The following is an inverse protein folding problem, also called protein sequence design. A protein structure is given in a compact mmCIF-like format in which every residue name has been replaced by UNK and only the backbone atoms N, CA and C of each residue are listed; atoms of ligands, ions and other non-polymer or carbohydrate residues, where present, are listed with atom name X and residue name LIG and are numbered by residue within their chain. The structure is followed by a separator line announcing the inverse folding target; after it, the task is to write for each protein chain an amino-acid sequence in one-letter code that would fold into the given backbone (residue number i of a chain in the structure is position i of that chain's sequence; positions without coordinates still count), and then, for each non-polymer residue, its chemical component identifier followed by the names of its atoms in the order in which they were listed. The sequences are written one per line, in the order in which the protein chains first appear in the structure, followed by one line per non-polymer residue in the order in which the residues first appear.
data_IF_183739769921
#
_entry.id   IF_183739769921
#
_cell.length_a   1.000
_cell.length_b   1.000
_cell.length_c   1.000
_cell.angle_alpha   90.00
_cell.angle_beta   90.00
_cell.angle_gamma   90.00
#
_symmetry.space_group_name_H-M   'P 1'
#
loop_
_entity.id
_entity.type
_entity.pdbx_description
1 polymer ?
#
# COMPACT_ATOMS: atom_id res chain seq x y z
N UNK A 1 -5.35 1.80 21.58
CA UNK A 1 -5.79 1.28 20.17
C UNK A 1 -5.98 -0.10 19.82
N UNK A 2 -5.21 -1.12 20.06
CA UNK A 2 -5.46 -2.55 20.16
C UNK A 2 -6.67 -2.69 20.22
N UNK A 3 -6.87 -2.67 21.76
CA UNK A 3 -8.36 -2.96 22.30
C UNK A 3 -9.23 -2.45 21.59
N UNK A 4 -9.73 -1.21 20.71
CA UNK A 4 -10.53 -1.19 19.98
C UNK A 4 -10.43 -2.08 18.72
N UNK A 5 -9.37 -2.45 18.00
CA UNK A 5 -10.26 -3.61 16.90
C UNK A 5 -10.27 -5.08 17.72
N UNK A 6 -10.19 -5.19 19.05
CA UNK A 6 -10.65 -6.52 19.16
C UNK A 6 -11.94 -6.63 19.74
N UNK A 7 -11.88 -5.07 20.57
CA UNK A 7 -14.02 -5.19 20.83
C UNK A 7 -14.79 -4.68 19.71
N UNK A 8 -14.35 -4.57 18.61
CA UNK A 8 -15.32 -4.23 17.54
C UNK A 8 -14.94 -5.41 16.49
N UNK A 9 -14.43 -6.35 16.81
CA UNK A 9 -14.03 -7.58 16.15
C UNK A 9 -13.06 -7.53 14.57
N UNK A 10 -12.87 -6.31 14.12
CA UNK A 10 -12.26 -6.20 13.33
C UNK A 10 -10.75 -6.96 12.65
N UNK A 11 -10.20 -7.02 14.66
CA UNK A 11 -9.03 -7.93 14.53
C UNK A 11 -9.15 -9.50 13.65
N UNK A 12 -10.16 -10.16 13.73
CA UNK A 12 -10.83 -11.39 14.32
C UNK A 12 -11.31 -11.39 12.67
N UNK A 13 -11.58 -10.54 11.85
CA UNK A 13 -12.64 -10.15 10.74
C UNK A 13 -11.61 -10.00 9.56
N UNK A 14 -10.61 -8.80 9.59
CA UNK A 14 -9.71 -8.76 9.14
C UNK A 14 -8.39 -8.47 9.44
N UNK A 15 -7.99 -8.47 10.15
CA UNK A 15 -6.44 -8.84 10.59
C UNK A 15 -5.95 -10.46 11.22
N UNK A 16 -6.59 -11.37 10.34
CA UNK A 16 -6.44 -12.65 10.61
C UNK A 16 -5.66 -13.57 9.47
N UNK A 17 -4.34 -13.81 9.78
CA UNK A 17 -3.55 -14.68 8.79
C UNK A 17 -2.23 -14.60 9.17
N UNK A 18 -1.20 -14.61 8.29
CA UNK A 18 0.32 -14.80 8.33
C UNK A 18 0.63 -12.97 8.63
N UNK A 19 1.16 -12.87 10.07
CA UNK A 19 1.61 -11.23 10.03
C UNK A 19 3.07 -11.11 9.78
N UNK A 20 3.29 -10.26 8.97
CA UNK A 20 4.31 -9.35 8.64
C UNK A 20 5.40 -10.35 7.28
N UNK A 21 4.38 -10.79 6.16
CA UNK A 21 4.80 -12.09 5.36
C UNK A 21 5.58 -11.38 4.88
N UNK A 22 6.66 -11.57 4.36
CA UNK A 22 7.56 -10.96 3.50
C UNK A 22 8.11 -11.59 2.38
N UNK A 23 8.33 -10.74 0.88
CA UNK A 23 8.10 -11.56 -0.02
C UNK A 23 9.49 -11.06 -1.00
N UNK A 24 9.87 -11.56 -1.93
CA UNK A 24 10.94 -11.29 -3.15
C UNK A 24 10.75 -11.75 -4.15
N UNK A 25 10.27 -10.55 -4.99
CA UNK A 25 9.43 -10.96 -6.07
C UNK A 25 10.12 -10.06 -7.26
N UNK A 26 9.78 -10.45 -8.73
CA UNK A 26 10.04 -9.45 -9.87
C UNK A 26 8.80 -9.00 -10.31
N UNK A 27 8.31 -7.95 -10.39
CA UNK A 27 7.13 -7.29 -10.97
C UNK A 27 7.75 -6.27 -12.42
N UNK A 28 7.04 -6.68 -14.27
CA UNK A 28 7.44 -6.10 -14.76
C UNK A 28 9.52 -5.59 -15.18
N UNK A 29 10.01 -6.83 -14.82
CA UNK A 29 11.51 -6.57 -14.87
C UNK A 29 12.21 -6.06 -13.38
N UNK A 30 10.94 -6.07 -12.67
CA UNK A 30 12.02 -4.74 -11.25
C UNK A 30 11.76 -5.92 -10.37
N UNK A 31 12.90 -6.14 -9.23
CA UNK A 31 12.92 -6.81 -8.03
C UNK A 31 12.69 -5.77 -6.88
N UNK A 32 11.06 -6.59 -6.44
CA UNK A 32 10.48 -5.65 -5.33
C UNK A 32 10.50 -6.56 -3.95
N UNK A 33 10.53 -5.71 -2.64
CA UNK A 33 10.60 -6.89 -1.83
C UNK A 33 9.83 -5.86 -0.93
N UNK A 34 8.63 -6.80 0.07
CA UNK A 34 8.52 -5.79 0.84
C UNK A 34 7.64 -6.93 1.86
N UNK A 35 7.07 -6.61 3.00
CA UNK A 35 6.11 -7.09 4.26
C UNK A 35 4.86 -6.82 3.85
N UNK A 36 4.32 -7.68 4.24
CA UNK A 36 2.75 -7.86 4.80
C UNK A 36 2.24 -7.74 5.75
N UNK A 37 1.65 -6.84 6.52
CA UNK A 37 1.16 -6.94 7.45
C UNK A 37 -0.22 -8.05 8.36
N UNK A 38 -0.84 -8.20 7.23
CA UNK A 38 -1.64 -9.41 7.28
C UNK A 38 -2.10 -9.91 6.04
N UNK A 39 -1.55 -11.43 5.87
CA UNK A 39 -2.28 -11.97 4.58
C UNK A 39 -3.03 -13.41 5.20
N UNK A 40 -4.04 -13.25 4.31
CA UNK A 40 -4.54 -15.21 4.18
C UNK A 40 -4.97 -15.57 2.90
N UNK A 41 -5.33 -16.56 3.24
CA UNK A 41 -5.79 -17.34 1.53
C UNK A 41 -6.71 -16.62 0.31
N UNK A 42 -7.80 -15.44 0.88
CA UNK A 42 -8.53 -14.84 0.24
C UNK A 42 -8.54 -13.64 0.03
N UNK A 43 -7.34 -12.66 1.05
CA UNK A 43 -7.21 -11.34 0.96
C UNK A 43 -6.11 -11.08 1.59
N UNK A 44 -5.47 -9.76 1.41
CA UNK A 44 -4.16 -9.11 2.24
C UNK A 44 -4.86 -7.56 2.65
N UNK A 45 -4.27 -7.54 3.94
CA UNK A 45 -4.94 -6.00 4.77
C UNK A 45 -3.99 -5.61 5.39
N UNK A 46 -3.89 -4.51 5.59
CA UNK A 46 -3.03 -3.47 5.67
C UNK A 46 -3.25 -2.65 7.18
N UNK A 47 -2.59 -2.45 8.06
CA UNK A 47 -3.27 -1.92 9.54
C UNK A 47 -2.29 -0.29 9.24
N UNK A 48 -3.27 0.89 9.07
CA UNK A 48 -3.10 2.22 9.03
C UNK A 48 -3.32 3.24 9.97
N UNK A 49 -2.65 3.76 10.45
CA UNK A 49 -2.97 4.94 11.32
C UNK A 49 -3.43 6.06 10.68
N UNK A 50 -4.25 6.86 10.97
CA UNK A 50 -4.50 7.88 10.66
C UNK A 50 -5.17 9.16 11.36
N UNK A 51 -5.13 10.74 10.77
CA UNK A 51 -5.50 11.57 11.61
C UNK A 51 -6.73 11.45 11.79
N UNK A 52 -7.68 11.42 10.33
CA UNK A 52 -9.24 11.23 9.85
C UNK A 52 -9.23 9.82 9.44
N UNK A 53 -10.17 9.67 9.34
CA UNK A 53 -11.07 8.74 8.45
C UNK A 53 -11.69 9.15 7.00
N UNK A 54 -12.57 10.37 7.38
CA UNK A 54 -13.37 11.29 6.36
C UNK A 54 -11.71 11.41 5.11
N UNK A 55 -10.73 12.01 5.81
CA UNK A 55 -9.12 12.65 4.85
C UNK A 55 -8.31 10.91 4.38
N UNK A 56 -9.04 9.57 4.56
CA UNK A 56 -8.30 8.51 4.35
C UNK A 56 -8.21 8.30 3.17
N UNK A 57 -9.03 8.72 2.46
CA UNK A 57 -9.12 8.01 0.69
C UNK A 57 -8.41 8.83 -0.53
N UNK A 58 -7.67 10.15 0.57
CA UNK A 58 -6.77 11.27 0.22
C UNK A 58 -5.59 10.97 0.28
N UNK A 59 -5.41 9.79 1.83
CA UNK A 59 -4.20 9.31 1.87
C UNK A 59 -3.39 8.38 0.89
N UNK A 60 -4.74 7.50 0.62
CA UNK A 60 -4.19 6.48 0.08
C UNK A 60 -3.95 6.36 -1.73
N UNK A 61 -3.76 7.51 -2.30
CA UNK A 61 -3.47 8.22 -3.00
C UNK A 61 -2.24 9.35 -3.08
N UNK A 62 -2.20 9.70 -1.98
CA UNK A 62 -1.02 11.24 -1.82
C UNK A 62 -0.11 10.43 -1.25
N UNK A 63 -0.07 8.94 -0.52
CA UNK A 63 1.05 8.35 0.11
C UNK A 63 1.28 7.17 -0.47
N UNK A 64 0.74 6.81 -1.91
CA UNK A 64 0.80 5.64 -2.38
C UNK A 64 0.62 4.32 -2.24
N UNK A 65 -0.50 4.23 -1.48
CA UNK A 65 -0.68 3.27 -0.72
C UNK A 65 -1.60 2.22 -1.55
N UNK A 66 -2.21 3.34 -2.70
CA UNK A 66 -2.46 2.54 -3.92
C UNK A 66 -1.44 1.69 -4.68
N UNK A 67 -0.65 2.17 -4.81
CA UNK A 67 0.82 1.52 -5.31
C UNK A 67 1.30 0.17 -4.95
N UNK A 68 1.02 0.38 -3.09
CA UNK A 68 0.92 -0.89 -2.20
C UNK A 68 0.48 -1.95 -2.55
N UNK A 69 -1.08 -1.45 -2.93
CA UNK A 69 -2.22 -2.72 -2.85
C UNK A 69 -2.26 -3.21 -4.35
N UNK A 70 -1.60 -2.67 -5.59
CA UNK A 70 -1.40 -3.13 -6.51
C UNK A 70 -0.03 -4.01 -6.37
N UNK A 71 0.92 -3.83 -5.76
CA UNK A 71 2.24 -4.45 -5.58
C UNK A 71 1.88 -5.78 -5.36
N UNK A 72 1.05 -5.81 -3.89
CA UNK A 72 0.93 -7.20 -2.91
C UNK A 72 -0.06 -8.08 -3.42
N UNK A 73 -1.28 -7.42 -4.25
CA UNK A 73 -1.81 -7.98 -5.15
C UNK A 73 -1.65 -9.00 -6.13
N UNK A 74 -0.65 -8.07 -7.05
CA UNK A 74 0.24 -8.98 -7.98
C UNK A 74 1.15 -9.31 -7.79
N UNK A 75 1.86 -9.56 -6.93
CA UNK A 75 3.00 -10.19 -6.05
C UNK A 75 2.42 -11.67 -5.72
N UNK A 76 0.83 -11.81 -4.97
CA UNK A 76 0.55 -12.70 -4.41
C UNK A 76 -0.83 -13.63 -5.13
N UNK A 77 -1.03 -12.68 -6.56
CA UNK A 77 -2.27 -13.40 -7.00
C UNK A 77 -3.43 -13.04 -6.29
N UNK A 78 -3.57 -12.01 -5.53
CA UNK A 78 -4.93 -12.02 -4.98
C UNK A 78 -5.40 -10.75 -5.07
N UNK A 79 -6.76 -10.78 -5.53
CA UNK A 79 -7.45 -9.28 -5.61
C UNK A 79 -8.16 -8.63 -5.18
N UNK A 80 -8.20 -8.80 -3.74
CA UNK A 80 -8.86 -8.52 -2.49
C UNK A 80 -7.76 -7.71 -1.61
N UNK A 81 -7.60 -6.23 -1.33
CA UNK A 81 -6.85 -5.60 -0.22
C UNK A 81 -7.74 -4.60 0.45
N UNK A 82 -7.59 -4.57 1.71
CA UNK A 82 -8.24 -3.97 2.89
C UNK A 82 -7.17 -3.12 3.21
N UNK A 83 -7.50 -1.89 3.80
CA UNK A 83 -7.27 -1.27 4.86
C UNK A 83 -7.81 -1.40 6.05
N UNK A 84 -7.60 -1.17 7.12
CA UNK A 84 -8.00 -1.51 8.17
C UNK A 84 -6.99 -0.01 8.94
N UNK A 85 -8.12 1.28 8.74
CA UNK A 85 -7.69 2.41 9.01
C UNK A 85 -8.17 2.75 10.46
N UNK A 86 -7.36 3.45 11.38
CA UNK A 86 -7.23 3.41 12.61
C UNK A 86 -7.46 4.64 13.12
N UNK A 87 -8.24 5.87 13.67
CA UNK A 87 -7.52 7.00 14.45
C UNK A 87 -6.45 7.10 15.11
N UNK A 88 -6.07 8.30 15.48
CA UNK A 88 -4.42 8.00 16.32
C UNK A 88 -5.06 8.99 17.60
N UNK A 89 -6.33 9.43 17.57
CA UNK A 89 -7.16 9.70 18.72
C UNK A 89 -7.79 9.28 19.63
N UNK A 90 -8.60 9.22 20.32
CA UNK A 90 -9.44 8.78 21.41
C UNK A 90 -10.86 9.21 20.70
N UNK A 91 -11.58 8.20 20.30
CA UNK A 91 -11.99 6.95 20.62
C UNK A 91 -11.18 5.52 19.56
N UNK A 92 -10.54 6.18 18.71
CA UNK A 92 -9.04 5.33 18.17
C UNK A 92 -10.45 4.91 16.78
N UNK A 93 -11.53 5.49 16.43
CA UNK A 93 -12.76 4.60 15.31
C UNK A 93 -11.63 4.08 13.90
N UNK A 94 -12.20 2.82 13.50
CA UNK A 94 -11.60 2.17 12.87
C UNK A 94 -13.23 2.51 11.60
N UNK A 95 -12.12 2.68 10.21
CA UNK A 95 -12.69 2.07 9.46
C UNK A 95 -11.78 1.29 8.58
N UNK A 96 -12.62 0.22 7.83
CA UNK A 96 -12.12 -0.72 7.08
C UNK A 96 -12.68 -1.03 5.54
N UNK A 97 -11.71 -0.48 4.46
CA UNK A 97 -11.68 0.14 3.12
C UNK A 97 -11.07 -1.25 2.30
N UNK A 98 -11.91 -1.55 1.34
CA UNK A 98 -11.60 -2.41 0.56
C UNK A 98 -11.05 -1.62 -0.87
N UNK A 99 -9.66 -1.78 -1.27
CA UNK A 99 -9.22 -1.27 -2.71
C UNK A 99 -10.24 -1.44 -3.74
N UNK A 100 -10.84 -0.32 -4.71
CA UNK A 100 -11.29 -0.53 -5.53
C UNK A 100 -10.68 -1.24 -6.81
N UNK A 101 -11.02 -1.61 -7.73
CA UNK A 101 -10.51 -2.17 -8.89
C UNK A 101 -10.00 -0.38 -9.79
N UNK A 102 -10.29 0.32 -9.66
CA UNK A 102 -9.70 1.52 -9.98
C UNK A 102 -9.08 2.19 -9.21
N UNK A 103 -9.12 1.93 -7.78
CA UNK A 103 -7.63 2.06 -6.42
C UNK A 103 -6.35 1.14 -6.92
N UNK A 104 -6.71 -0.05 -7.95
CA UNK A 104 -5.54 -0.85 -7.77
C UNK A 104 -5.32 -0.48 -9.42
N UNK A 105 -5.72 -0.13 -10.40
CA UNK A 105 -5.69 0.91 -11.88
C UNK A 105 -5.10 1.38 -11.55
N UNK A 106 -5.36 2.88 -10.69
CA UNK A 106 -4.00 3.39 -10.27
C UNK A 106 -2.91 3.97 -9.64
N UNK A 107 -2.81 2.51 -9.15
CA UNK A 107 -1.59 2.01 -8.40
C UNK A 107 -0.66 1.39 -9.19
N UNK A 108 -1.03 0.67 -10.38
CA UNK A 108 -0.74 -0.13 -11.28
C UNK A 108 0.19 1.50 -12.63
N UNK A 109 -0.42 2.05 -13.00
CA UNK A 109 -0.20 3.41 -13.82
C UNK A 109 0.89 3.99 -12.70
N UNK A 110 0.90 4.28 -11.83
CA UNK A 110 2.20 4.77 -10.92
C UNK A 110 3.19 4.07 -11.21
N UNK A 111 2.90 2.61 -11.10
CA UNK A 111 3.97 1.36 -10.57
C UNK A 111 4.56 1.31 -12.16
N UNK A 112 4.20 1.45 -13.06
CA UNK A 112 5.07 1.83 -14.56
C UNK A 112 5.07 2.70 -14.75
N UNK A 113 4.85 3.81 -14.32
CA UNK A 113 5.68 4.83 -14.57
C UNK A 113 7.17 5.09 -13.63
N UNK A 114 7.03 4.53 -12.85
CA UNK A 114 8.19 4.53 -11.83
C UNK A 114 8.83 3.78 -11.94
N UNK A 115 9.10 2.14 -12.61
CA UNK A 115 9.43 1.20 -13.82
C UNK A 115 9.65 2.06 -14.98
N UNK A 116 9.13 2.51 -15.32
CA UNK A 116 9.94 3.04 -17.07
C UNK A 116 10.83 4.68 -16.71
N UNK A 117 10.89 5.00 -15.66
CA UNK A 117 11.89 6.23 -14.96
C UNK A 117 13.07 5.60 -14.59
N UNK A 118 13.14 4.37 -13.90
CA UNK A 118 14.34 3.61 -13.10
C UNK A 118 14.51 2.56 -14.27
N UNK A 119 14.08 2.12 -15.17
CA UNK A 119 14.69 1.66 -16.67
C UNK A 119 15.51 2.65 -17.34
N UNK A 120 14.82 3.64 -17.76
CA UNK A 120 15.70 4.77 -18.51
C UNK A 120 16.84 4.86 -17.47
N UNK A 121 16.61 5.45 -16.66
CA UNK A 121 17.72 5.72 -15.64
C UNK A 121 19.14 4.78 -16.09
N UNK A 122 18.45 3.45 -15.95
CA UNK A 122 19.71 2.13 -15.73
C UNK A 122 20.00 2.03 -17.34
N UNK A 123 19.47 1.86 -17.93
CA UNK A 123 19.60 1.62 -19.60
C UNK A 123 20.79 2.58 -20.31
N UNK A 124 20.08 3.96 -20.10
CA UNK A 124 20.46 4.99 -20.37
C UNK A 124 21.86 5.76 -19.66
N UNK A 125 21.85 5.10 -18.70
CA UNK A 125 23.06 6.03 -17.42
C UNK A 125 22.69 7.72 -17.27
N UNK A 126 21.61 8.16 -17.14
CA UNK A 126 21.25 9.05 -17.40
C UNK A 126 22.05 10.05 -15.44
N UNK A 127 22.15 11.20 -15.89
CA UNK A 127 22.91 12.03 -14.64
C UNK A 127 21.69 12.55 -13.27
N UNK A 128 21.97 12.03 -12.75
CA UNK A 128 21.78 12.22 -11.03
C UNK A 128 20.34 13.90 -11.17
N UNK A 129 21.00 14.56 -12.05
CA UNK A 129 20.20 16.08 -11.89
C UNK A 129 19.24 15.92 -12.90
N UNK A 130 18.87 14.30 -13.51
CA UNK A 130 17.62 14.17 -14.15
C UNK A 130 16.60 13.76 -12.98
N UNK A 131 16.93 13.66 -11.88
CA UNK A 131 15.97 13.51 -10.74
C UNK A 131 15.93 14.20 -9.58
N UNK A 132 16.42 15.01 -9.39
CA UNK A 132 16.64 16.13 -8.67
C UNK A 132 16.39 17.87 -9.62
N UNK A 133 15.32 18.39 -8.74
CA UNK A 133 15.18 19.79 -8.71
C UNK A 133 15.61 20.66 -7.82
N UNK A 134 16.90 21.50 -8.76
CA UNK A 134 17.31 22.70 -7.70
C UNK A 134 16.70 24.17 -8.01
N UNK A 135 16.10 24.77 -6.97
CA UNK A 135 15.64 26.46 -7.12
C UNK A 135 15.54 27.23 -5.78
N UNK A 136 15.08 28.48 -6.45
CA UNK A 136 15.23 29.61 -4.98
C UNK A 136 13.63 29.95 -4.86
N UNK A 137 13.01 29.39 -3.72
CA UNK A 137 11.96 30.25 -3.11
C UNK A 137 11.49 31.35 -2.61
#
# INVERSE_FOLDING_TARGET
MIERLKVTGVMEEYLIGDYQHEFNKEISGVPVRGFLDCLNKDYISDHKTTRSLSAFRYAVRDYGYDIQAYIYCSVLGLDKFYWVAQEKAYPYVIGVYQASDETIENGKVKFDKAVERITRYLDNNLETETFYIKGLI
#
